data_IF_862735922553
#
_entry.id   IF_862735922553
#
_cell.length_a   1.000
_cell.length_b   1.000
_cell.length_c   1.000
_cell.angle_alpha   90.00
_cell.angle_beta   90.00
_cell.angle_gamma   90.00
#
_symmetry.space_group_name_H-M   'P 1'
#
loop_
_entity.id
_entity.type
_entity.pdbx_description
1 polymer ?
#
# COMPACT_ATOMS: atom_id res chain seq x y z
N UNK A 1 -10.62 31.72 -39.99
CA UNK A 1 -11.93 30.76 -39.62
C UNK A 1 -11.77 29.86 -39.07
N UNK A 2 -11.39 29.63 -37.75
CA UNK A 2 -12.15 29.07 -36.99
C UNK A 2 -11.59 27.63 -36.73
N UNK A 3 -11.16 27.53 -35.35
CA UNK A 3 -11.91 27.58 -33.90
C UNK A 3 -12.36 25.85 -33.55
N UNK A 4 -11.85 25.52 -33.03
CA UNK A 4 -11.95 24.73 -31.48
C UNK A 4 -11.18 23.73 -31.53
N UNK A 5 -10.62 23.84 -30.17
CA UNK A 5 -10.39 23.80 -28.44
C UNK A 5 -11.57 22.46 -28.08
N UNK A 6 -10.89 22.15 -27.55
CA UNK A 6 -11.09 20.39 -26.35
C UNK A 6 -10.50 20.71 -24.74
N UNK A 7 -10.87 21.12 -24.10
CA UNK A 7 -10.24 20.76 -22.93
C UNK A 7 -11.34 19.81 -21.64
N UNK A 8 -10.71 18.91 -20.78
CA UNK A 8 -11.18 19.51 -19.72
C UNK A 8 -10.37 20.21 -18.45
N UNK A 9 -10.15 21.03 -17.71
CA UNK A 9 -9.89 21.25 -16.20
C UNK A 9 -11.12 22.20 -15.12
N UNK A 10 -11.37 20.89 -14.16
CA UNK A 10 -11.77 22.03 -13.25
C UNK A 10 -12.52 20.78 -11.81
N UNK A 11 -11.71 20.50 -11.05
CA UNK A 11 -12.07 21.01 -9.53
C UNK A 11 -13.33 20.58 -9.13
N UNK A 12 -13.53 20.22 -8.03
CA UNK A 12 -13.13 20.49 -6.48
C UNK A 12 -13.71 19.38 -5.34
N UNK A 13 -12.88 18.87 -4.60
CA UNK A 13 -13.11 19.10 -3.02
C UNK A 13 -14.56 18.84 -2.45
N UNK A 14 -14.46 18.28 -1.40
CA UNK A 14 -15.52 18.08 -0.21
C UNK A 14 -16.85 16.98 -0.45
N UNK A 15 -17.44 15.59 0.17
CA UNK A 15 -17.10 15.75 1.37
C UNK A 15 -16.50 14.53 2.27
N UNK A 16 -16.29 14.55 3.52
CA UNK A 16 -16.39 12.89 4.04
C UNK A 16 -16.88 13.35 4.90
N UNK A 17 -18.34 12.36 5.06
CA UNK A 17 -19.27 12.23 5.99
C UNK A 17 -19.76 10.53 7.05
N UNK A 18 -18.81 10.76 8.03
CA UNK A 18 -19.45 9.83 8.68
C UNK A 18 -19.53 8.43 8.72
N UNK A 19 -19.40 7.58 8.76
CA UNK A 19 -19.61 6.14 9.07
C UNK A 19 -19.38 5.88 10.75
N UNK A 20 -21.11 5.98 11.44
CA UNK A 20 -21.45 5.70 12.75
C UNK A 20 -20.32 4.39 12.99
N UNK A 21 -19.66 4.92 14.31
CA UNK A 21 -19.74 4.14 15.87
C UNK A 21 -20.98 3.68 16.21
N UNK A 22 -20.79 2.43 16.18
CA UNK A 22 -22.12 1.52 16.85
C UNK A 22 -21.11 -0.08 17.09
N UNK A 23 -20.48 -0.36 18.83
CA UNK A 23 -21.26 -1.69 19.15
C UNK A 23 -21.11 -1.34 20.63
N UNK A 24 -21.90 -1.44 20.97
CA UNK A 24 -22.42 -1.73 22.89
C UNK A 24 -21.31 -1.21 23.63
N UNK A 25 -22.09 -0.31 25.11
CA UNK A 25 -22.46 -0.67 25.95
C UNK A 25 -22.12 -2.19 27.09
N UNK A 26 -22.35 -1.87 28.57
CA UNK A 26 -22.67 -1.04 29.46
C UNK A 26 -22.20 -1.60 30.99
N UNK A 27 -22.45 -0.21 31.60
CA UNK A 27 -22.68 -0.05 32.86
C UNK A 27 -22.08 -0.36 33.91
N UNK A 28 -22.43 0.23 35.03
CA UNK A 28 -22.22 0.47 36.71
C UNK A 28 -20.61 1.46 37.42
N UNK A 29 -21.04 2.14 38.09
CA UNK A 29 -22.04 2.45 39.28
C UNK A 29 -21.02 3.50 39.96
N UNK A 30 -21.98 4.64 40.33
CA UNK A 30 -21.82 5.16 42.12
C UNK A 30 -20.71 6.05 41.93
N UNK A 31 -20.77 7.33 42.84
CA UNK A 31 -20.96 8.49 43.87
C UNK A 31 -20.78 9.38 44.21
N UNK A 32 -20.88 10.36 44.81
CA UNK A 32 -21.03 11.23 45.51
C UNK A 32 -19.63 12.74 44.77
N UNK A 33 -20.06 14.07 44.89
CA UNK A 33 -20.55 14.39 46.38
C UNK A 33 -21.09 16.02 46.09
N UNK A 34 -22.07 16.31 46.48
CA UNK A 34 -22.45 17.91 46.31
C UNK A 34 -22.37 18.89 47.24
N UNK A 35 -22.16 20.14 46.83
CA UNK A 35 -21.69 21.08 48.08
C UNK A 35 -21.22 21.46 49.04
N UNK A 36 -20.73 22.72 49.80
CA UNK A 36 -20.89 23.41 50.69
C UNK A 36 -20.22 25.07 50.37
N UNK A 37 -21.02 25.89 50.02
CA UNK A 37 -21.45 26.77 50.99
C UNK A 37 -20.71 28.06 51.55
N UNK A 38 -20.97 29.72 51.17
CA UNK A 38 -20.74 30.48 52.33
C UNK A 38 -19.38 30.93 52.58
N UNK A 39 -19.16 32.20 52.00
CA UNK A 39 -18.86 33.75 52.72
C UNK A 39 -17.29 33.75 53.14
N UNK A 40 -16.35 34.38 52.12
CA UNK A 40 -15.78 35.63 52.52
C UNK A 40 -16.17 36.64 51.62
N UNK A 41 -17.20 37.25 51.80
CA UNK A 41 -17.25 39.00 51.50
C UNK A 41 -16.03 39.77 51.26
N UNK A 42 -14.99 39.43 50.68
CA UNK A 42 -14.04 40.38 50.54
C UNK A 42 -14.76 41.69 49.54
N UNK A 43 -15.06 42.73 50.46
CA UNK A 43 -14.92 43.87 49.18
C UNK A 43 -14.15 43.68 48.26
N UNK A 44 -13.93 43.08 47.23
CA UNK A 44 -12.76 43.78 46.36
C UNK A 44 -13.60 45.19 45.98
N UNK A 45 -12.68 46.11 46.27
CA UNK A 45 -13.11 47.68 45.55
C UNK A 45 -12.57 47.46 44.52
N UNK A 46 -13.65 47.49 43.05
CA UNK A 46 -13.82 47.36 42.06
C UNK A 46 -13.47 48.40 41.90
N UNK A 47 -11.97 48.75 41.09
CA UNK A 47 -11.50 49.68 40.71
C UNK A 47 -12.70 50.67 39.80
N UNK A 48 -13.57 51.59 40.12
CA UNK A 48 -14.30 52.34 39.12
C UNK A 48 -13.61 52.29 38.25
N UNK A 49 -13.99 51.62 37.07
CA UNK A 49 -13.91 51.60 35.51
C UNK A 49 -13.62 53.16 35.13
N UNK A 50 -12.26 53.58 35.09
CA UNK A 50 -12.12 54.88 34.31
C UNK A 50 -13.06 55.49 33.61
N UNK A 51 -13.05 56.65 34.02
CA UNK A 51 -14.25 57.47 33.11
C UNK A 51 -13.93 57.05 31.63
N UNK A 52 -14.83 56.51 30.23
CA UNK A 52 -14.45 56.73 29.26
C UNK A 52 -13.55 57.87 28.67
N UNK A 53 -12.58 58.07 28.44
CA UNK A 53 -11.40 58.78 27.93
C UNK A 53 -12.49 59.69 26.92
N UNK A 54 -12.64 61.34 27.02
CA UNK A 54 -13.70 61.93 25.85
C UNK A 54 -13.19 61.42 24.95
N UNK A 55 -14.55 60.68 23.79
CA UNK A 55 -14.15 59.83 22.79
C UNK A 55 -13.38 60.68 21.60
N UNK A 56 -13.07 61.82 21.69
CA UNK A 56 -11.57 62.23 21.05
C UNK A 56 -10.24 61.88 21.36
N UNK A 57 -10.19 61.32 22.67
CA UNK A 57 -8.92 61.34 22.98
C UNK A 57 -8.48 59.65 22.47
N UNK A 58 -9.36 58.72 22.51
CA UNK A 58 -9.35 57.21 22.06
C UNK A 58 -9.40 57.40 20.60
N UNK A 59 -10.21 58.38 19.62
CA UNK A 59 -10.05 58.35 18.59
C UNK A 59 -8.65 58.94 17.89
N UNK A 60 -7.85 59.74 18.91
CA UNK A 60 -6.76 60.38 18.53
C UNK A 60 -5.52 59.45 19.01
N UNK A 61 -5.55 58.44 19.61
CA UNK A 61 -4.71 57.15 19.80
C UNK A 61 -4.41 56.19 19.24
N UNK A 62 -6.07 55.36 18.66
CA UNK A 62 -6.26 54.57 17.52
C UNK A 62 -5.78 55.68 16.21
N UNK A 63 -5.93 56.45 15.99
CA UNK A 63 -5.66 57.51 14.93
C UNK A 63 -3.98 57.22 14.70
N UNK A 64 -3.72 57.81 16.03
CA UNK A 64 -1.63 57.07 16.01
C UNK A 64 -1.19 56.52 15.64
N UNK A 65 -2.02 55.37 16.41
CA UNK A 65 -1.45 54.07 16.42
C UNK A 65 -1.45 53.34 15.52
N UNK A 66 -2.97 53.57 14.06
CA UNK A 66 -2.76 53.24 12.82
C UNK A 66 -1.71 53.91 12.10
N UNK A 67 -1.41 55.06 12.50
CA UNK A 67 -0.60 55.79 12.02
C UNK A 67 0.63 55.45 11.56
N UNK A 68 1.06 54.80 12.97
CA UNK A 68 2.41 54.28 13.45
C UNK A 68 2.56 52.74 12.82
N UNK A 69 1.39 52.13 12.80
CA UNK A 69 1.04 50.73 11.94
C UNK A 69 1.19 50.81 10.58
N UNK A 70 0.62 51.87 9.49
CA UNK A 70 1.23 52.58 8.58
C UNK A 70 2.65 52.62 8.14
N UNK A 71 3.16 53.19 8.74
CA UNK A 71 4.66 54.05 8.30
C UNK A 71 5.37 53.02 9.10
N UNK A 72 5.22 52.04 9.95
CA UNK A 72 5.83 50.43 10.05
C UNK A 72 5.84 49.55 8.66
N UNK A 73 4.79 49.83 7.99
CA UNK A 73 4.42 48.82 7.30
C UNK A 73 4.40 47.34 6.95
N UNK A 74 3.90 46.21 6.48
CA UNK A 74 3.67 44.80 6.55
C UNK A 74 5.42 43.96 6.77
N UNK A 75 6.16 44.91 6.37
CA UNK A 75 7.12 44.47 6.03
C UNK A 75 8.33 44.80 7.53
N UNK A 76 8.18 45.49 8.42
CA UNK A 76 8.63 45.92 9.47
C UNK A 76 9.84 45.04 10.20
N UNK A 77 9.89 44.03 10.12
CA UNK A 77 10.85 43.50 10.52
C UNK A 77 11.91 42.59 9.89
N UNK A 78 12.90 42.79 9.67
CA UNK A 78 13.55 42.08 8.82
C UNK A 78 14.20 41.10 9.79
N UNK A 79 13.85 40.02 9.91
CA UNK A 79 14.27 39.06 11.00
C UNK A 79 15.37 37.81 10.00
N UNK A 80 16.83 38.21 10.15
CA UNK A 80 17.90 37.38 9.65
C UNK A 80 18.30 36.24 10.21
N UNK A 81 18.45 35.56 9.29
CA UNK A 81 18.73 33.72 9.08
C UNK A 81 20.04 33.86 10.02
N UNK A 82 19.78 33.32 11.56
CA UNK A 82 20.70 32.75 12.26
C UNK A 82 21.21 31.38 12.02
N UNK A 83 22.11 31.01 11.53
CA UNK A 83 23.07 29.39 11.74
C UNK A 83 23.64 29.32 13.01
N UNK A 84 23.51 28.56 13.53
CA UNK A 84 23.56 27.73 14.47
C UNK A 84 24.68 27.18 14.65
N UNK A 85 25.59 26.44 13.68
CA UNK A 85 26.35 25.30 13.03
C UNK A 85 27.48 26.35 11.78
N UNK A 86 28.81 25.95 13.01
CA UNK A 86 29.64 26.51 11.83
C UNK A 86 29.49 25.87 10.47
N UNK A 87 28.92 24.84 10.06
CA UNK A 87 29.54 23.70 9.15
C UNK A 87 27.96 24.15 8.20
N UNK A 88 28.39 24.06 6.77
CA UNK A 88 27.02 24.45 5.64
C UNK A 88 26.91 23.26 5.46
N UNK A 89 25.33 23.26 5.85
CA UNK A 89 24.59 21.96 4.99
C UNK A 89 24.04 22.22 3.47
N UNK A 90 24.48 20.87 2.58
CA UNK A 90 23.56 21.46 1.84
C UNK A 90 21.76 21.50 1.78
N UNK A 91 21.26 22.32 1.23
CA UNK A 91 19.96 22.75 1.63
C UNK A 91 18.97 21.31 1.08
N UNK A 92 18.03 20.59 1.46
CA UNK A 92 17.24 19.42 0.61
C UNK A 92 16.27 20.29 -0.31
N UNK A 93 16.77 20.38 -1.53
CA UNK A 93 16.29 20.91 -2.72
C UNK A 93 14.86 19.82 -3.15
N UNK A 94 14.20 20.43 -4.05
CA UNK A 94 13.21 19.91 -4.66
C UNK A 94 13.42 18.47 -5.41
N UNK A 95 13.08 17.14 -5.89
CA UNK A 95 13.79 16.41 -6.66
C UNK A 95 12.11 15.57 -7.00
N UNK A 96 11.83 16.41 -8.52
CA UNK A 96 10.80 15.67 -9.27
C UNK A 96 10.79 14.31 -9.65
N UNK A 97 9.69 14.20 -9.66
CA UNK A 97 9.43 12.02 -10.55
C UNK A 97 10.27 12.32 -11.74
N UNK A 98 10.74 11.46 -12.58
CA UNK A 98 10.77 11.68 -14.21
C UNK A 98 9.16 11.61 -15.00
N UNK A 99 8.78 12.45 -15.55
CA UNK A 99 8.14 12.50 -16.37
C UNK A 99 8.96 12.65 -17.70
N UNK A 100 8.96 10.98 -18.49
CA UNK A 100 9.32 11.26 -19.69
C UNK A 100 8.54 11.51 -20.86
N UNK A 101 8.81 12.30 -21.91
CA UNK A 101 8.18 12.54 -23.11
C UNK A 101 7.63 12.14 -24.16
N UNK A 102 8.45 10.58 -24.06
CA UNK A 102 8.03 9.34 -25.12
C UNK A 102 8.41 8.15 -24.25
N UNK A 103 7.83 7.28 -24.41
CA UNK A 103 8.06 6.10 -24.37
C UNK A 103 9.44 5.27 -24.86
N UNK A 104 10.18 4.38 -23.62
CA UNK A 104 11.53 3.90 -24.52
C UNK A 104 10.95 2.71 -25.07
N UNK A 105 9.77 1.68 -24.95
CA UNK A 105 9.61 1.02 -25.81
C UNK A 105 8.02 0.99 -26.01
N UNK A 106 7.35 0.67 -27.11
CA UNK A 106 6.60 0.94 -27.50
C UNK A 106 5.17 0.07 -26.79
N UNK A 107 5.30 -1.31 -26.52
CA UNK A 107 4.74 -2.03 -26.33
C UNK A 107 5.49 -2.71 -24.47
N UNK A 108 5.16 -2.90 -23.67
CA UNK A 108 5.51 -4.15 -22.83
C UNK A 108 6.05 -5.44 -23.34
N UNK A 109 7.12 -5.81 -22.97
CA UNK A 109 7.59 -7.44 -23.32
C UNK A 109 6.14 -8.03 -22.57
N UNK A 110 6.30 -9.27 -23.69
CA UNK A 110 5.62 -10.46 -22.95
C UNK A 110 6.17 -11.14 -21.78
N UNK A 111 5.42 -11.68 -20.86
CA UNK A 111 5.80 -12.80 -19.67
C UNK A 111 6.30 -14.15 -20.57
N UNK A 112 7.62 -14.74 -20.48
CA UNK A 112 8.21 -16.05 -21.49
C UNK A 112 7.78 -16.89 -20.19
N UNK A 113 7.54 -16.77 -19.06
CA UNK A 113 7.68 -17.81 -17.92
C UNK A 113 6.04 -18.19 -17.21
N UNK A 114 5.37 -18.33 -18.48
CA UNK A 114 4.08 -18.78 -18.21
C UNK A 114 3.75 -20.27 -17.56
N UNK A 115 2.39 -20.44 -17.12
CA UNK A 115 2.54 -21.74 -16.51
C UNK A 115 2.38 -23.03 -16.91
N UNK A 116 2.31 -23.12 -18.26
CA UNK A 116 3.00 -24.33 -19.08
C UNK A 116 4.33 -24.39 -19.30
N UNK A 117 5.01 -22.82 -19.33
CA UNK A 117 6.79 -22.74 -19.61
C UNK A 117 7.19 -23.51 -18.07
N UNK A 118 6.64 -22.86 -17.02
CA UNK A 118 7.39 -23.71 -15.72
C UNK A 118 7.19 -24.95 -15.49
N UNK A 119 5.94 -25.77 -15.98
CA UNK A 119 6.11 -27.32 -15.34
C UNK A 119 5.89 -27.98 -17.28
N UNK A 120 7.03 -28.31 -17.40
CA UNK A 120 8.03 -29.31 -18.61
C UNK A 120 6.75 -30.57 -18.26
N UNK A 121 7.05 -31.33 -17.47
CA UNK A 121 6.72 -33.06 -17.79
C UNK A 121 6.10 -33.40 -16.05
N UNK A 122 5.17 -34.25 -15.63
CA UNK A 122 5.44 -34.65 -14.97
C UNK A 122 6.67 -36.36 -15.10
N UNK A 123 7.14 -36.68 -13.75
CA UNK A 123 8.36 -37.85 -13.63
C UNK A 123 7.75 -39.03 -13.30
N UNK A 124 8.00 -39.94 -14.47
CA UNK A 124 7.00 -41.37 -13.93
C UNK A 124 7.86 -42.37 -13.48
N UNK A 125 9.59 -42.09 -13.33
CA UNK A 125 10.43 -43.17 -12.43
C UNK A 125 9.51 -44.03 -11.49
N UNK A 126 10.08 -44.78 -11.41
CA UNK A 126 9.73 -46.05 -10.45
C UNK A 126 9.76 -45.13 -8.80
N UNK A 127 10.96 -44.30 -8.28
CA UNK A 127 11.13 -43.81 -7.10
C UNK A 127 10.05 -42.83 -7.20
N UNK A 128 9.62 -42.26 -8.27
CA UNK A 128 8.80 -40.95 -8.21
C UNK A 128 6.84 -41.86 -8.04
N UNK A 129 7.06 -42.57 -8.50
CA UNK A 129 5.50 -43.64 -8.73
C UNK A 129 5.39 -44.33 -7.22
N UNK A 130 6.73 -44.08 -6.27
CA UNK A 130 6.66 -44.60 -4.49
C UNK A 130 6.27 -43.38 -4.11
N UNK A 131 6.87 -42.55 -4.67
CA UNK A 131 6.28 -40.68 -4.11
C UNK A 131 5.06 -40.64 -4.01
N UNK A 132 4.70 -41.03 -5.25
CA UNK A 132 2.92 -40.40 -5.20
C UNK A 132 2.31 -41.21 -4.21
N UNK A 133 2.43 -42.20 -4.01
CA UNK A 133 1.81 -43.28 -2.97
C UNK A 133 1.88 -43.08 -1.37
N UNK A 134 3.42 -43.00 -0.97
CA UNK A 134 3.63 -43.05 0.04
C UNK A 134 3.22 -41.66 0.47
N UNK A 135 4.03 -40.55 0.44
CA UNK A 135 3.66 -39.06 0.60
C UNK A 135 2.99 -38.23 0.02
N UNK A 136 2.03 -38.36 -0.68
CA UNK A 136 0.89 -37.80 -1.90
C UNK A 136 1.71 -36.49 -2.31
N UNK A 137 2.68 -36.56 -2.71
CA UNK A 137 3.83 -35.89 -3.81
C UNK A 137 4.00 -36.41 -5.05
N UNK A 138 3.85 -35.47 -6.15
CA UNK A 138 3.99 -35.07 -7.46
C UNK A 138 5.39 -34.62 -8.07
N UNK A 139 5.83 -35.58 -8.54
CA UNK A 139 6.92 -35.37 -9.46
C UNK A 139 7.06 -34.54 -10.41
N UNK A 140 7.30 -33.21 -10.96
CA UNK A 140 7.60 -32.63 -11.91
C UNK A 140 9.14 -32.52 -12.65
N UNK A 141 9.01 -32.41 -13.62
CA UNK A 141 10.45 -31.48 -14.22
C UNK A 141 10.06 -29.97 -14.79
N UNK A 142 11.11 -29.10 -14.05
CA UNK A 142 10.42 -27.93 -13.86
C UNK A 142 11.18 -26.49 -14.86
N UNK A 143 11.49 -25.77 -15.18
CA UNK A 143 12.02 -24.94 -15.62
C UNK A 143 13.07 -24.19 -14.38
N UNK A 144 14.44 -24.17 -15.00
CA UNK A 144 15.58 -23.91 -13.77
C UNK A 144 15.75 -22.17 -13.49
N UNK A 145 14.69 -21.98 -13.82
CA UNK A 145 14.36 -20.16 -13.56
C UNK A 145 13.09 -20.31 -12.56
N UNK A 146 12.58 -20.97 -12.56
CA UNK A 146 10.92 -21.49 -12.05
C UNK A 146 11.25 -21.20 -10.19
N UNK A 147 10.61 -20.46 -9.69
CA UNK A 147 10.79 -20.21 -8.32
C UNK A 147 9.80 -20.94 -7.98
N UNK A 148 9.78 -21.66 -6.25
CA UNK A 148 8.82 -22.27 -5.77
C UNK A 148 7.24 -21.81 -5.77
N UNK A 149 7.11 -20.67 -5.66
CA UNK A 149 6.12 -20.30 -5.24
C UNK A 149 5.37 -20.11 -6.83
N UNK A 150 6.42 -19.71 -8.16
CA UNK A 150 5.64 -19.96 -9.24
C UNK A 150 5.23 -21.17 -9.47
N UNK A 151 6.12 -22.09 -9.24
CA UNK A 151 5.66 -23.50 -9.37
C UNK A 151 4.24 -23.93 -9.05
N UNK A 152 3.88 -23.35 -7.56
CA UNK A 152 2.89 -23.72 -6.56
C UNK A 152 1.62 -23.32 -7.74
N UNK A 153 2.08 -22.10 -8.18
CA UNK A 153 0.96 -21.20 -8.57
C UNK A 153 0.68 -22.08 -10.00
N UNK A 154 1.20 -22.80 -10.61
CA UNK A 154 1.09 -23.13 -11.97
C UNK A 154 0.59 -24.39 -11.81
N UNK A 155 1.14 -25.30 -10.92
CA UNK A 155 0.29 -26.37 -10.31
C UNK A 155 -1.32 -26.39 -10.14
N UNK A 156 -1.37 -25.10 -8.86
CA UNK A 156 -2.46 -24.94 -8.76
C UNK A 156 -3.53 -24.44 -10.23
N UNK A 157 -2.97 -24.15 -11.14
CA UNK A 157 -3.90 -23.63 -12.32
C UNK A 157 -4.01 -24.33 -13.01
N UNK A 158 -3.22 -25.27 -13.72
CA UNK A 158 -3.28 -26.08 -14.47
C UNK A 158 -4.06 -27.20 -14.08
N UNK A 159 -4.41 -27.85 -12.94
CA UNK A 159 -4.77 -28.65 -12.63
C UNK A 159 -5.05 -28.54 -11.21
N UNK A 160 -6.00 -27.45 -11.03
CA UNK A 160 -6.87 -27.07 -9.99
C UNK A 160 -6.84 -27.92 -8.66
N UNK A 161 -5.64 -27.94 -8.03
CA UNK A 161 -5.38 -28.34 -7.21
C UNK A 161 -4.34 -27.78 -5.93
N UNK A 162 -4.62 -27.73 -4.97
CA UNK A 162 -4.36 -27.24 -3.58
C UNK A 162 -2.85 -28.01 -3.24
N UNK A 163 -1.96 -26.69 -2.85
CA UNK A 163 -0.62 -27.78 -2.88
C UNK A 163 -0.19 -27.49 -1.52
N UNK A 164 0.19 -27.93 -0.48
CA UNK A 164 0.97 -27.71 0.82
C UNK A 164 2.17 -27.01 0.64
N UNK A 165 3.10 -28.23 0.25
CA UNK A 165 4.62 -27.23 -0.20
C UNK A 165 4.99 -28.02 -1.37
N UNK A 166 6.46 -27.14 -1.77
CA UNK A 166 7.09 -27.43 -2.90
C UNK A 166 8.80 -27.82 -2.16
N UNK A 167 8.97 -28.59 -2.94
CA UNK A 167 10.63 -28.54 -2.49
C UNK A 167 11.24 -28.88 -4.17
N UNK A 168 12.48 -28.11 -4.31
CA UNK A 168 12.63 -28.83 -5.90
C UNK A 168 14.70 -28.79 -6.07
N UNK A 169 15.56 -29.46 -6.47
CA UNK A 169 16.15 -29.81 -6.46
C UNK A 169 16.79 -29.36 -8.02
N UNK A 170 18.26 -29.10 -8.47
CA UNK A 170 18.60 -29.29 -9.87
C UNK A 170 19.26 -30.48 -9.97
N UNK A 171 18.64 -31.24 -10.74
CA UNK A 171 19.50 -32.66 -11.54
C UNK A 171 20.70 -32.39 -12.01
N UNK A 172 21.65 -33.13 -11.95
CA UNK A 172 23.41 -33.09 -12.42
C UNK A 172 22.92 -32.34 -14.01
N UNK A 173 21.43 -33.31 -14.82
CA UNK A 173 21.45 -33.11 -16.26
C UNK A 173 21.26 -31.88 -16.64
N UNK A 174 20.84 -30.52 -15.51
CA UNK A 174 20.76 -29.57 -15.62
C UNK A 174 19.22 -29.12 -15.65
N UNK A 175 18.53 -29.81 -15.28
CA UNK A 175 16.63 -29.21 -14.77
C UNK A 175 16.66 -29.74 -13.76
N UNK A 176 15.29 -28.59 -13.54
CA UNK A 176 15.14 -28.55 -11.74
C UNK A 176 13.83 -29.67 -12.06
N UNK A 177 14.01 -30.24 -10.65
CA UNK A 177 12.94 -31.43 -10.14
C UNK A 177 12.24 -30.52 -9.23
N UNK A 178 10.75 -31.03 -9.51
CA UNK A 178 10.03 -30.45 -8.18
C UNK A 178 9.40 -31.45 -6.99
N UNK A 179 9.72 -31.78 -6.29
CA UNK A 179 8.73 -32.40 -5.56
C UNK A 179 7.55 -31.97 -4.90
N UNK A 180 6.37 -31.63 -5.51
CA UNK A 180 5.01 -30.98 -4.61
C UNK A 180 4.37 -31.93 -4.02
N UNK A 181 4.13 -31.51 -2.46
CA UNK A 181 3.08 -32.17 -1.81
C UNK A 181 1.53 -31.54 -1.66
N UNK A 182 0.82 -32.19 -1.91
CA UNK A 182 -0.52 -31.85 -2.26
C UNK A 182 -1.30 -31.61 -0.64
N UNK A 183 -2.20 -30.68 -0.83
CA UNK A 183 -3.62 -30.82 0.37
C UNK A 183 -3.47 -32.46 0.73
N UNK A 184 -4.24 -32.41 2.13
CA UNK A 184 -4.59 -34.07 2.49
C UNK A 184 -5.86 -33.85 1.44
N UNK A 185 -6.70 -33.13 0.90
CA UNK A 185 -7.82 -33.27 0.38
C UNK A 185 -7.89 -33.34 -0.71
N UNK A 186 -7.01 -34.05 -1.05
CA UNK A 186 -6.97 -33.99 -2.25
C UNK A 186 -5.62 -35.62 -2.64
N UNK A 187 -6.05 -36.81 -3.62
CA UNK A 187 -4.98 -37.62 -3.44
C UNK A 187 -4.02 -37.53 -5.06
N UNK A 188 -2.73 -37.48 -4.64
CA UNK A 188 -1.99 -37.45 -5.83
C UNK A 188 -2.00 -38.88 -7.21
N UNK A 189 -2.98 -40.09 -6.61
CA UNK A 189 -3.00 -40.96 -7.47
C UNK A 189 -3.57 -40.51 -8.46
N UNK A 190 -5.33 -40.11 -7.75
CA UNK A 190 -6.50 -39.89 -8.71
C UNK A 190 -5.74 -38.68 -9.57
N UNK A 191 -4.49 -37.48 -9.44
CA UNK A 191 -4.21 -37.12 -10.03
C UNK A 191 -3.34 -37.07 -11.08
N UNK A 192 -2.64 -37.95 -10.77
CA UNK A 192 -1.69 -37.97 -11.61
C UNK A 192 -2.42 -39.20 -12.89
N UNK A 193 -3.38 -39.90 -12.04
CA UNK A 193 -3.90 -40.71 -13.90
C UNK A 193 -4.78 -39.62 -14.93
N UNK A 194 -4.98 -38.64 -14.04
CA UNK A 194 -5.59 -37.20 -14.94
C UNK A 194 -4.48 -36.58 -15.82
N UNK A 195 -3.13 -36.44 -15.25
CA UNK A 195 -2.18 -35.71 -15.64
C UNK A 195 -1.71 -36.48 -16.74
N UNK A 196 -1.60 -38.11 -16.78
CA UNK A 196 -1.27 -38.78 -17.22
C UNK A 196 -1.80 -39.52 -18.83
N UNK A 197 -3.09 -39.11 -18.71
CA UNK A 197 -3.82 -39.14 -19.79
C UNK A 197 -3.72 -37.95 -20.37
N UNK A 198 -3.72 -36.87 -20.46
CA UNK A 198 -3.41 -35.48 -21.18
C UNK A 198 -1.97 -35.39 -21.77
N UNK A 199 -1.03 -35.71 -20.94
CA UNK A 199 0.66 -36.47 -21.73
C UNK A 199 0.41 -36.71 -22.36
N UNK A 200 -0.18 -38.22 -22.45
CA UNK A 200 -0.39 -38.86 -23.74
C UNK A 200 -0.84 -38.55 -24.65
N UNK A 201 -2.06 -37.41 -24.95
CA UNK A 201 -2.46 -36.57 -26.05
C UNK A 201 -1.74 -35.44 -26.61
N UNK A 202 -1.15 -35.24 -25.82
CA UNK A 202 0.20 -33.95 -26.27
C UNK A 202 1.21 -34.16 -27.22
N UNK A 203 1.55 -35.57 -27.33
CA UNK A 203 2.50 -36.49 -27.54
C UNK A 203 1.91 -37.06 -28.68
N UNK A 204 0.84 -37.07 -29.19
CA UNK A 204 0.39 -37.89 -30.37
C UNK A 204 -0.36 -37.01 -31.29
N UNK A 205 -1.00 -35.32 -30.91
CA UNK A 205 -1.35 -34.69 -31.87
C UNK A 205 -0.38 -33.48 -31.76
N UNK A 206 1.01 -33.79 -33.07
CA UNK A 206 1.43 -33.13 -33.73
C UNK A 206 2.22 -33.85 -34.60
N UNK A 207 1.13 -34.76 -35.92
CA UNK A 207 1.81 -34.61 -37.44
C UNK A 207 1.82 -33.32 -37.52
N UNK A 208 2.67 -32.78 -38.34
CA UNK A 208 2.90 -31.89 -39.49
C UNK A 208 1.40 -31.01 -39.81
N UNK A 209 2.22 -29.53 -39.22
CA UNK A 209 2.11 -28.44 -40.35
C UNK A 209 3.58 -27.90 -40.48
#
# INVERSE_FOLDING_TARGET
MGAQAGAPCFQSCEELVFSALLFFLPFHFKRDYIERFSESRTLVFFPSLPAPAPPKAEAKAKALKAKKAVLKGVHSHKKKKIRTSPTFRRPKTLRLRRQPKYPRKSAPRRNKLDHYAIIKFPLTTESAMKKIEDNNTLVFIVDVKANKHQIKQAVKKLYDIDVAKVNTLIRPDGEKKAYVRLAPDYDALDVANKVSFLSYRCLNTHPWV
#
